data_IF_578232195143
#
_entry.id   IF_578232195143
#
_cell.length_a   1.000
_cell.length_b   1.000
_cell.length_c   1.000
_cell.angle_alpha   90.00
_cell.angle_beta   90.00
_cell.angle_gamma   90.00
#
_symmetry.space_group_name_H-M   'P 1'
#
loop_
_entity.id
_entity.type
_entity.pdbx_description
1 polymer ?
#
# COMPACT_ATOMS: atom_id res chain seq x y z
N UNK A 1 1.22 -3.08 -25.48
CA UNK A 1 0.40 -3.74 -23.94
C UNK A 1 1.00 -2.87 -23.12
N UNK A 2 -0.07 -3.22 -22.48
CA UNK A 2 0.39 -1.92 -20.86
C UNK A 2 1.22 -3.13 -19.76
N UNK A 3 2.15 -2.73 -18.97
CA UNK A 3 2.69 -3.36 -17.78
C UNK A 3 1.28 -3.89 -16.55
N UNK A 4 1.90 -4.60 -16.16
CA UNK A 4 0.67 -5.46 -15.30
C UNK A 4 1.24 -4.08 -13.62
N UNK A 5 0.36 -3.99 -13.26
CA UNK A 5 0.87 -3.56 -11.68
C UNK A 5 2.55 -4.06 -11.00
N UNK A 6 2.36 -5.51 -10.98
CA UNK A 6 3.81 -6.11 -10.60
C UNK A 6 4.48 -5.30 -11.04
N UNK A 7 5.02 -5.40 -12.75
CA UNK A 7 6.32 -5.51 -13.62
C UNK A 7 6.53 -3.73 -13.43
N UNK A 8 5.45 -3.06 -12.68
CA UNK A 8 5.78 -1.75 -13.03
C UNK A 8 6.29 -1.14 -11.66
N UNK A 9 5.94 -2.36 -10.52
CA UNK A 9 7.04 -1.89 -9.30
C UNK A 9 8.30 -2.16 -9.28
N UNK A 10 8.61 -3.44 -10.14
CA UNK A 10 9.96 -4.41 -10.66
C UNK A 10 10.55 -3.19 -11.40
N UNK A 11 9.77 -2.91 -12.44
CA UNK A 11 10.79 -1.70 -13.34
C UNK A 11 10.78 -0.74 -12.28
N UNK A 12 10.37 0.03 -11.50
CA UNK A 12 10.63 1.39 -10.52
C UNK A 12 11.77 0.83 -9.42
N UNK A 13 12.33 -0.39 -9.28
CA UNK A 13 13.41 -0.50 -8.77
C UNK A 13 12.66 -1.65 -7.33
N UNK A 14 11.40 -2.12 -7.24
CA UNK A 14 11.49 -2.71 -5.88
C UNK A 14 11.31 -4.16 -6.25
N UNK A 15 12.05 -4.51 -5.45
CA UNK A 15 13.16 -5.87 -5.57
C UNK A 15 11.52 -6.75 -4.88
N UNK A 16 11.20 -6.37 -3.90
CA UNK A 16 10.04 -7.27 -3.28
C UNK A 16 9.05 -7.07 -3.76
N UNK A 17 8.36 -7.73 -4.38
CA UNK A 17 6.44 -7.45 -4.80
C UNK A 17 5.79 -8.42 -4.49
N UNK A 18 5.05 -8.28 -3.72
CA UNK A 18 3.84 -9.70 -3.30
C UNK A 18 2.14 -8.95 -3.03
N UNK A 19 1.46 -9.81 -3.38
CA UNK A 19 0.18 -9.84 -2.72
C UNK A 19 -0.35 -9.74 -1.36
N UNK A 20 -0.82 -8.81 -0.79
CA UNK A 20 -1.41 -9.17 0.50
C UNK A 20 -3.18 -8.54 0.85
N UNK A 21 -3.67 -9.52 1.95
CA UNK A 21 -4.74 -9.18 2.05
C UNK A 21 -5.17 -9.47 3.48
N UNK A 22 -5.90 -7.64 3.94
CA UNK A 22 -6.39 -7.98 5.28
C UNK A 22 -7.91 -8.19 5.43
N UNK A 23 -8.45 -8.29 6.26
CA UNK A 23 -9.84 -8.84 6.68
C UNK A 23 -10.43 -7.29 6.85
N UNK A 24 -11.93 -7.18 7.26
CA UNK A 24 -12.36 -6.08 7.72
C UNK A 24 -12.19 -5.08 8.76
N UNK A 25 -12.34 -4.08 8.10
CA UNK A 25 -11.73 -3.40 9.51
C UNK A 25 -10.19 -3.75 10.00
N UNK A 26 -9.25 -4.29 9.53
CA UNK A 26 -8.14 -4.64 10.38
C UNK A 26 -7.78 -3.15 10.02
N UNK A 27 -6.68 -2.94 11.07
CA UNK A 27 -5.98 -1.87 11.21
C UNK A 27 -4.38 -1.75 11.72
N UNK A 28 -3.45 -0.92 11.27
CA UNK A 28 -1.78 -1.10 11.70
C UNK A 28 -1.94 0.45 12.33
N UNK A 29 -1.03 0.01 13.48
CA UNK A 29 -0.82 1.28 14.48
C UNK A 29 0.30 2.46 13.24
N UNK A 30 0.83 3.18 14.18
CA UNK A 30 2.04 3.97 13.64
C UNK A 30 2.93 2.92 13.79
N UNK A 31 3.86 2.94 12.13
CA UNK A 31 4.94 2.45 12.56
C UNK A 31 5.92 2.43 11.27
N UNK A 32 6.85 2.13 10.82
CA UNK A 32 7.84 2.76 9.68
C UNK A 32 8.56 1.63 9.22
N UNK A 33 8.80 1.55 7.83
CA UNK A 33 9.58 0.40 7.52
C UNK A 33 11.26 1.39 6.77
N UNK A 34 12.16 0.03 6.85
CA UNK A 34 13.48 0.28 6.87
C UNK A 34 13.57 0.93 5.25
N UNK A 35 12.66 0.00 4.01
CA UNK A 35 12.87 0.50 2.98
C UNK A 35 11.47 1.46 1.90
N UNK A 36 11.94 1.79 1.11
CA UNK A 36 10.74 2.51 0.28
C UNK A 36 9.73 1.48 -0.05
N UNK A 37 8.36 2.00 0.35
CA UNK A 37 7.32 0.62 0.23
C UNK A 37 6.06 1.56 -0.64
N UNK A 38 5.89 0.83 -1.92
CA UNK A 38 4.36 1.40 -2.36
C UNK A 38 3.25 -0.05 -2.48
N UNK A 39 2.52 0.49 -2.45
CA UNK A 39 0.88 -0.11 -2.25
C UNK A 39 -0.12 0.05 -3.55
N UNK A 40 -0.55 -0.68 -4.49
CA UNK A 40 -1.35 -0.44 -5.23
C UNK A 40 -2.86 -1.40 -5.10
N UNK A 41 -3.93 -0.70 -4.72
CA UNK A 41 -5.12 -1.47 -4.54
C UNK A 41 -5.55 -1.97 -5.24
N UNK A 42 -6.03 -3.07 -5.25
CA UNK A 42 -6.61 -4.60 -6.00
C UNK A 42 -8.13 -4.68 -5.78
N UNK A 43 -8.40 -4.88 -4.29
CA UNK A 43 -9.47 -4.60 -4.19
C UNK A 43 -10.15 -3.98 -2.86
N UNK A 44 -10.85 -3.74 -2.35
CA UNK A 44 -11.39 -3.04 -1.37
C UNK A 44 -10.79 -1.90 -0.97
N UNK A 45 -10.94 -1.21 0.28
CA UNK A 45 -10.36 -0.15 0.42
C UNK A 45 -9.42 -0.06 1.73
N UNK A 46 -8.53 1.04 1.18
CA UNK A 46 -7.49 1.47 2.57
C UNK A 46 -7.10 2.95 2.96
N UNK A 47 -7.24 3.02 4.24
CA UNK A 47 -7.59 4.52 4.35
C UNK A 47 -5.76 4.37 4.91
N UNK A 48 -5.14 5.22 4.59
CA UNK A 48 -3.40 5.75 4.96
C UNK A 48 -3.40 7.06 5.86
N UNK A 49 -2.71 6.82 6.74
CA UNK A 49 -2.28 8.26 7.45
C UNK A 49 -0.94 8.78 7.67
N UNK A 50 -0.08 9.31 7.03
CA UNK A 50 1.47 9.26 7.07
C UNK A 50 1.10 10.70 6.18
N UNK A 51 2.39 11.54 7.50
CA UNK A 51 2.72 12.67 7.32
C UNK A 51 1.84 14.17 7.70
N UNK A 52 0.82 13.56 8.54
CA UNK A 52 -0.24 14.54 8.91
C UNK A 52 -1.81 14.43 7.91
N UNK A 53 -1.36 13.30 6.96
CA UNK A 53 -2.47 13.73 5.70
C UNK A 53 -3.06 12.45 5.73
N UNK A 54 -4.15 12.44 5.68
CA UNK A 54 -5.23 10.84 5.95
C UNK A 54 -6.07 11.00 4.60
N UNK A 55 -5.91 10.11 3.89
CA UNK A 55 -6.62 9.51 2.42
C UNK A 55 -7.26 8.10 2.52
N UNK A 56 -8.04 7.85 1.61
CA UNK A 56 -8.68 6.63 1.37
C UNK A 56 -8.70 6.30 -0.07
N UNK A 57 -8.40 5.37 -0.18
CA UNK A 57 -7.87 4.57 -1.99
C UNK A 57 -8.91 3.62 -2.16
N UNK A 58 -9.23 3.52 -3.57
CA UNK A 58 -10.26 2.26 -3.37
C UNK A 58 -9.50 1.33 -4.87
N UNK A 59 -9.83 0.44 -4.82
CA UNK A 59 -9.40 -0.57 -6.37
C UNK A 59 -8.97 0.65 -7.31
N UNK A 60 -7.46 -0.15 -7.54
CA UNK A 60 -7.02 0.51 -9.08
C UNK A 60 -6.24 1.72 -8.57
N UNK A 61 -6.11 2.43 -7.42
CA UNK A 61 -5.25 3.37 -7.24
C UNK A 61 -4.16 3.33 -6.57
N UNK A 62 -3.45 4.32 -6.66
CA UNK A 62 -1.78 3.92 -5.94
C UNK A 62 -1.69 4.83 -4.51
N UNK A 63 -1.91 4.95 -3.73
CA UNK A 63 -1.37 5.46 -2.89
C UNK A 63 0.30 6.27 -2.68
N UNK A 64 0.47 7.28 -2.36
CA UNK A 64 1.47 7.52 -2.48
C UNK A 64 2.86 6.65 -1.58
N UNK A 65 3.72 6.66 -2.16
CA UNK A 65 4.75 5.57 -1.69
C UNK A 65 5.29 6.42 -0.71
N UNK A 66 5.59 5.32 0.99
CA UNK A 66 5.83 5.76 1.89
C UNK A 66 7.45 5.48 1.79
N UNK A 67 8.19 6.40 2.12
CA UNK A 67 9.81 6.77 2.34
C UNK A 67 9.91 5.59 3.19
N UNK A 68 11.45 5.19 3.30
CA UNK A 68 11.58 4.84 4.21
C UNK A 68 11.99 5.67 5.81
N UNK A 69 11.59 4.74 7.09
CA UNK A 69 11.42 5.50 8.10
C UNK A 69 10.43 6.19 8.46
N UNK A 70 9.36 6.82 7.14
CA UNK A 70 8.41 7.41 7.30
C UNK A 70 6.97 7.03 8.25
N UNK A 71 7.01 7.39 9.49
CA UNK A 71 5.61 6.75 10.18
C UNK A 71 4.46 6.74 9.79
N UNK A 72 3.71 5.73 9.64
CA UNK A 72 2.80 6.23 8.72
C UNK A 72 1.58 5.09 9.66
N UNK A 73 0.51 5.12 9.27
CA UNK A 73 -1.08 3.87 10.30
C UNK A 73 -1.74 3.65 9.16
N UNK A 74 -2.42 2.58 9.00
CA UNK A 74 -3.55 2.22 7.79
C UNK A 74 -4.52 1.30 9.03
N UNK A 75 -6.06 1.50 7.76
CA UNK A 75 -6.89 1.24 8.20
C UNK A 75 -7.94 0.55 6.80
N UNK A 76 -8.14 -0.53 6.92
CA UNK A 76 -8.89 -1.58 5.87
C UNK A 76 -10.51 -1.28 6.24
N UNK A 77 -11.21 -0.73 5.09
CA UNK A 77 -12.49 -0.87 5.25
C UNK A 77 -13.54 -2.04 5.61
N UNK A 78 -14.62 -1.69 5.56
CA UNK A 78 -15.96 -2.56 5.80
C UNK A 78 -15.88 -4.05 4.96
N UNK A 79 -14.97 -4.06 3.85
CA UNK A 79 -14.63 -5.61 2.66
C UNK A 79 -13.24 -5.68 3.29
N UNK A 80 -12.83 -4.99 3.96
CA UNK A 80 -11.40 -5.85 3.71
C UNK A 80 -10.57 -4.80 2.92
N UNK A 81 -9.21 -5.24 2.15
CA UNK A 81 -8.13 -4.85 1.23
C UNK A 81 -7.37 -5.74 0.66
N UNK A 82 -7.57 -5.95 -0.55
CA UNK A 82 -6.45 -6.75 -0.85
C UNK A 82 -5.56 -5.89 -1.91
N UNK A 83 -4.19 -6.01 -1.83
CA UNK A 83 -3.85 -4.49 -2.49
C UNK A 83 -2.10 -5.57 -2.49
N UNK A 84 -1.23 -4.71 -3.75
CA UNK A 84 -0.20 -5.09 -3.98
C UNK A 84 0.83 -4.39 -3.29
N UNK A 85 1.87 -5.00 -2.68
CA UNK A 85 2.38 -4.33 -1.81
C UNK A 85 4.02 -4.40 -2.76
N UNK A 86 4.88 -3.36 -2.80
CA UNK A 86 6.41 -3.26 -3.02
C UNK A 86 7.72 -2.85 -1.95
N UNK A 87 8.93 -3.30 -2.22
CA UNK A 87 9.52 -3.09 -1.11
C UNK A 87 10.93 -2.86 -2.03
N UNK A 88 11.28 -1.68 -1.54
CA UNK A 88 13.14 -1.65 -2.06
C UNK A 88 14.17 -2.04 -1.72
#
# INVERSE_FOLDING_TARGET
MSASPEQRLREEGFRRVYVWQDGPHASYPDHSHPVDTAHIILDGEMTLTCGGSTETYVAGQRPPDVPAGAVHSARMGPQGCRYLIGEK
#
